data_IF_107312530744
#
_entry.id   IF_107312530744
#
_cell.length_a   1.000
_cell.length_b   1.000
_cell.length_c   1.000
_cell.angle_alpha   90.00
_cell.angle_beta   90.00
_cell.angle_gamma   90.00
#
_symmetry.space_group_name_H-M   'P 1'
#
loop_
_entity.id
_entity.type
_entity.pdbx_description
1 polymer ?
#
# COMPACT_ATOMS: atom_id res chain seq x y z
N UNK A 1 -22.43 9.90 7.08
CA UNK A 1 -22.34 9.87 5.55
C UNK A 1 -21.16 8.26 6.21
N UNK A 2 -21.87 7.04 5.48
CA UNK A 2 -20.74 6.56 5.34
C UNK A 2 -19.62 6.78 5.11
N UNK A 3 -18.32 6.54 5.66
CA UNK A 3 -16.95 6.46 5.05
C UNK A 3 -16.48 5.60 3.57
N UNK A 4 -16.24 5.86 2.64
CA UNK A 4 -16.32 5.24 1.13
C UNK A 4 -14.90 4.59 1.61
N UNK A 5 -14.63 3.52 1.67
CA UNK A 5 -14.05 2.00 1.81
C UNK A 5 -13.96 0.97 1.00
N UNK A 6 -13.18 0.13 0.51
CA UNK A 6 -13.05 -1.01 0.07
C UNK A 6 -13.76 -2.32 0.83
N UNK A 7 -14.37 -3.02 -0.15
CA UNK A 7 -14.79 -4.08 0.79
C UNK A 7 -13.92 -5.57 1.06
N UNK A 8 -12.69 -5.61 1.84
CA UNK A 8 -11.44 -6.21 1.58
C UNK A 8 -12.04 -7.69 1.86
N UNK A 9 -12.80 -8.01 2.59
CA UNK A 9 -13.24 -9.34 2.73
C UNK A 9 -14.10 -10.16 1.87
N UNK A 10 -14.52 -9.72 0.64
CA UNK A 10 -15.10 -9.35 -0.44
C UNK A 10 -14.04 -10.04 -1.13
N UNK A 11 -13.23 -8.95 -1.70
CA UNK A 11 -11.65 -8.64 -2.25
C UNK A 11 -11.03 -10.23 -1.49
N UNK A 12 -10.64 -10.63 -0.72
CA UNK A 12 -10.21 -11.78 0.33
C UNK A 12 -11.02 -13.28 -0.32
N UNK A 13 -12.14 -13.19 -0.21
CA UNK A 13 -12.93 -14.61 -0.93
C UNK A 13 -12.73 -14.80 -2.36
N UNK A 14 -12.80 -13.46 -3.09
CA UNK A 14 -12.55 -13.85 -4.28
C UNK A 14 -11.25 -14.09 -4.53
N UNK A 15 -10.18 -13.84 -3.95
CA UNK A 15 -8.25 -13.82 -3.96
C UNK A 15 -8.57 -15.26 -4.26
N UNK A 16 -9.03 -15.61 -2.43
CA UNK A 16 -8.82 -17.80 -2.42
C UNK A 16 -9.57 -18.28 -3.92
N UNK A 17 -10.44 -18.17 -3.62
CA UNK A 17 -11.18 -18.32 -4.89
C UNK A 17 -10.00 -18.79 -6.40
N UNK A 18 -9.82 -17.97 -6.74
CA UNK A 18 -8.68 -17.68 -7.88
C UNK A 18 -7.53 -18.53 -7.47
N UNK A 19 -6.69 -18.15 -6.28
CA UNK A 19 -5.76 -19.03 -6.07
C UNK A 19 -5.78 -20.52 -6.30
N UNK A 20 -7.31 -20.76 -5.24
CA UNK A 20 -7.39 -22.48 -5.48
C UNK A 20 -7.96 -23.08 -6.87
N UNK A 21 -8.40 -22.08 -8.18
CA UNK A 21 -8.54 -22.66 -8.86
C UNK A 21 -7.20 -22.22 -9.82
N UNK A 22 -6.38 -21.10 -10.03
CA UNK A 22 -5.40 -21.48 -10.52
C UNK A 22 -4.55 -22.42 -9.98
N UNK A 23 -4.28 -22.79 -9.06
CA UNK A 23 -3.13 -23.68 -8.27
C UNK A 23 -3.81 -25.16 -8.97
N UNK A 24 -5.05 -25.50 -8.96
CA UNK A 24 -5.57 -26.63 -9.70
C UNK A 24 -5.15 -27.13 -10.98
N UNK A 25 -5.29 -25.64 -11.64
CA UNK A 25 -5.31 -26.11 -13.23
C UNK A 25 -3.81 -25.92 -13.86
N UNK A 26 -3.09 -25.30 -12.70
CA UNK A 26 -1.61 -24.83 -13.59
C UNK A 26 -0.75 -25.44 -12.53
N UNK A 27 -1.13 -24.62 -11.01
CA UNK A 27 0.04 -25.04 -10.45
C UNK A 27 0.65 -23.56 -9.85
N UNK A 28 1.32 -23.41 -8.77
CA UNK A 28 1.56 -21.83 -8.33
C UNK A 28 3.14 -21.72 -7.86
N UNK A 29 3.94 -21.25 -8.32
CA UNK A 29 5.36 -21.43 -7.50
C UNK A 29 6.07 -20.75 -6.92
N UNK A 30 5.20 -19.45 -7.21
CA UNK A 30 5.90 -18.28 -6.20
C UNK A 30 3.70 -17.10 -6.60
N UNK A 31 3.64 -16.37 -5.96
CA UNK A 31 2.99 -14.93 -6.19
C UNK A 31 3.40 -13.74 -5.39
N UNK A 32 3.14 -12.81 -6.59
CA UNK A 32 3.54 -11.39 -5.73
C UNK A 32 2.52 -10.54 -6.26
N UNK A 33 2.04 -9.39 -5.65
CA UNK A 33 0.83 -8.62 -5.93
C UNK A 33 1.17 -7.50 -6.25
N UNK A 34 0.27 -6.99 -6.98
CA UNK A 34 -0.13 -5.75 -7.45
C UNK A 34 -1.62 -5.04 -7.01
N UNK A 35 -1.54 -3.54 -6.44
CA UNK A 35 -2.69 -3.22 -6.54
C UNK A 35 -2.31 -1.77 -7.07
N UNK A 36 -3.54 -0.54 -7.14
CA UNK A 36 -2.89 0.81 -6.80
C UNK A 36 -2.50 1.27 -6.17
N UNK A 37 -2.33 2.54 -5.85
CA UNK A 37 -1.61 3.32 -4.75
C UNK A 37 -2.75 3.98 -3.90
N UNK A 38 -1.93 4.94 -3.33
CA UNK A 38 -2.69 6.53 -2.44
C UNK A 38 -4.04 5.23 -1.60
N UNK A 39 -3.93 4.25 -0.71
CA UNK A 39 -4.19 3.35 -0.03
C UNK A 39 -3.64 2.41 1.00
N UNK A 40 -3.92 2.62 2.10
CA UNK A 40 -2.95 1.96 3.69
C UNK A 40 -4.13 1.37 4.29
N UNK A 41 -3.40 0.10 4.55
CA UNK A 41 -4.11 -0.25 6.15
C UNK A 41 -3.54 -0.44 7.06
N UNK A 42 -4.32 -0.13 8.22
CA UNK A 42 -4.20 0.19 9.58
C UNK A 42 -4.11 -1.08 10.52
N UNK A 43 -2.92 -1.42 11.05
CA UNK A 43 -2.77 -2.72 11.59
C UNK A 43 -2.75 -2.36 13.21
N UNK A 44 -3.31 -3.73 14.01
CA UNK A 44 -2.87 -3.74 15.67
C UNK A 44 -1.92 -4.78 15.68
N UNK A 45 -1.18 -5.08 16.68
CA UNK A 45 -0.59 -5.94 17.43
C UNK A 45 -0.77 -7.29 16.65
N UNK A 46 -2.18 -7.74 16.67
CA UNK A 46 -2.22 -9.24 16.07
C UNK A 46 -2.73 -9.46 14.50
N UNK A 47 -2.40 -8.14 14.27
CA UNK A 47 -2.02 -7.72 12.35
C UNK A 47 -4.03 -7.90 11.81
N UNK A 48 -4.63 -7.26 13.00
CA UNK A 48 -5.88 -7.04 12.27
C UNK A 48 -6.00 -5.50 12.19
N UNK A 49 -6.95 -5.52 11.04
CA UNK A 49 -7.12 -4.07 10.49
C UNK A 49 -7.95 -3.07 11.86
N UNK A 50 -7.55 -2.30 11.93
CA UNK A 50 -8.14 -1.21 13.37
C UNK A 50 -9.33 -0.26 12.74
N UNK A 51 -9.30 -0.08 11.15
CA UNK A 51 -10.08 0.76 10.75
C UNK A 51 -10.66 0.22 9.50
N UNK A 52 -11.52 0.48 8.84
CA UNK A 52 -11.29 0.34 7.02
C UNK A 52 -10.31 1.18 6.30
N UNK A 53 -10.22 0.24 5.10
CA UNK A 53 -9.35 0.87 4.07
C UNK A 53 -10.23 2.14 3.43
N UNK A 54 -9.80 3.20 3.76
CA UNK A 54 -10.73 4.48 2.67
C UNK A 54 -10.30 3.92 1.67
N UNK A 55 -11.19 3.93 0.23
CA UNK A 55 -11.07 4.72 -0.75
C UNK A 55 -10.51 5.45 -1.11
N UNK A 56 -9.57 5.82 -2.24
CA UNK A 56 -8.92 7.26 -2.34
C UNK A 56 -9.38 8.12 -2.97
N UNK A 57 -10.51 7.93 -3.18
CA UNK A 57 -11.68 8.90 -3.86
C UNK A 57 -12.28 9.38 -3.18
N UNK A 58 -12.55 9.41 -1.58
CA UNK A 58 -13.24 9.54 -0.40
C UNK A 58 -13.24 10.90 -0.30
N UNK A 59 -13.81 12.15 -0.05
CA UNK A 59 -13.65 13.07 0.28
C UNK A 59 -13.19 14.00 1.40
N UNK A 60 -13.16 13.06 2.57
CA UNK A 60 -13.53 13.11 3.70
C UNK A 60 -11.91 13.98 4.09
N UNK A 61 -10.30 13.81 3.64
CA UNK A 61 -9.22 14.58 3.46
C UNK A 61 -9.40 15.60 3.04
N UNK A 62 -10.41 16.38 2.15
CA UNK A 62 -10.54 17.46 2.13
C UNK A 62 -10.71 18.37 2.72
N UNK A 63 -11.84 18.09 4.13
CA UNK A 63 -12.16 19.03 5.25
C UNK A 63 -11.06 19.76 5.89
N UNK A 64 -9.77 18.91 5.62
CA UNK A 64 -8.47 19.61 6.51
C UNK A 64 -7.18 20.05 5.60
N UNK A 65 -7.79 20.22 4.52
CA UNK A 65 -6.77 20.77 3.47
C UNK A 65 -5.54 21.90 3.85
N UNK A 66 -6.51 23.07 4.52
CA UNK A 66 -5.49 24.29 5.17
C UNK A 66 -4.77 23.70 6.70
N UNK A 67 -5.17 22.75 7.36
CA UNK A 67 -4.11 22.70 8.33
C UNK A 67 -3.01 21.09 8.05
N UNK A 68 -3.57 20.23 7.15
CA UNK A 68 -2.75 19.69 6.22
C UNK A 68 -1.51 19.79 5.56
N UNK A 69 -2.22 21.28 4.75
CA UNK A 69 -0.99 22.27 4.26
C UNK A 69 -0.07 22.66 4.73
N UNK A 70 -0.42 23.02 6.20
CA UNK A 70 0.95 23.66 7.11
C UNK A 70 1.66 22.22 7.34
N UNK A 71 1.72 21.48 7.56
CA UNK A 71 2.44 20.24 7.89
C UNK A 71 3.04 19.56 7.01
N UNK A 72 2.28 19.29 5.30
CA UNK A 72 2.90 18.55 4.75
C UNK A 72 4.30 19.13 4.08
N UNK A 73 5.19 18.25 3.85
CA UNK A 73 6.46 18.56 3.49
C UNK A 73 6.62 19.02 2.02
N UNK A 74 7.15 19.58 1.58
CA UNK A 74 7.76 20.67 0.54
C UNK A 74 7.29 19.40 -1.01
N UNK A 75 7.45 19.85 -2.16
CA UNK A 75 7.23 19.02 -3.17
C UNK A 75 8.99 18.28 -3.25
N UNK A 76 9.76 19.25 -3.23
CA UNK A 76 11.46 18.95 -3.47
C UNK A 76 11.81 18.37 -2.19
N UNK A 77 11.07 17.87 -1.31
CA UNK A 77 10.94 16.34 -0.40
C UNK A 77 11.15 15.36 -1.13
N UNK A 78 9.65 15.17 -1.52
CA UNK A 78 8.83 14.22 -1.71
C UNK A 78 8.75 13.50 -3.05
N UNK A 79 8.36 14.63 -3.62
CA UNK A 79 8.35 14.45 -5.13
C UNK A 79 6.46 14.74 -5.31
N UNK A 80 5.78 14.39 -4.40
CA UNK A 80 4.13 14.22 -4.38
C UNK A 80 3.52 15.62 -4.27
N UNK A 81 2.76 15.77 -5.21
CA UNK A 81 1.74 17.02 -5.61
C UNK A 81 0.78 16.83 -4.44
N UNK A 82 0.28 18.03 -4.04
CA UNK A 82 -1.10 17.97 -3.30
C UNK A 82 -1.95 17.87 -4.44
N UNK A 83 -3.02 16.21 -4.19
CA UNK A 83 -3.89 15.72 -4.79
C UNK A 83 -5.41 16.26 -3.93
N UNK A 84 -6.20 16.10 -4.54
CA UNK A 84 -7.50 16.02 -4.10
C UNK A 84 -8.06 14.90 -3.45
N UNK A 85 -9.33 14.85 -2.28
CA UNK A 85 -9.60 13.82 -1.79
C UNK A 85 -8.40 12.74 -0.89
N UNK A 86 -8.95 11.42 -1.14
CA UNK A 86 -7.77 11.11 -0.67
C UNK A 86 -6.20 10.03 -1.05
N UNK A 87 -6.04 10.64 -2.61
CA UNK A 87 -5.01 10.89 -3.03
C UNK A 87 -3.83 10.96 -2.60
N UNK A 88 -3.71 11.16 -1.15
CA UNK A 88 -2.60 11.77 -0.77
C UNK A 88 -2.49 11.11 0.51
N UNK A 89 -1.81 9.70 0.98
CA UNK A 89 -2.12 8.70 1.79
C UNK A 89 -1.74 9.87 3.06
N UNK A 90 -1.00 10.92 3.21
CA UNK A 90 -0.51 11.41 4.10
C UNK A 90 -1.71 12.51 4.54
N UNK A 91 -2.24 12.93 4.11
CA UNK A 91 -3.65 13.36 4.14
C UNK A 91 -4.84 12.73 4.90
N UNK A 92 -4.96 11.24 4.24
CA UNK A 92 -5.80 10.47 4.88
C UNK A 92 -5.39 10.05 6.48
N UNK A 93 -4.07 9.95 6.70
CA UNK A 93 -3.70 9.68 7.91
C UNK A 93 -3.81 10.48 8.57
N UNK A 94 -3.80 11.41 8.14
CA UNK A 94 -4.28 13.30 9.04
C UNK A 94 -5.41 13.33 9.70
N UNK A 95 -6.30 13.19 8.62
CA UNK A 95 -7.77 13.32 8.76
C UNK A 95 -8.19 11.98 9.36
N UNK A 96 -8.02 10.80 9.21
CA UNK A 96 -8.44 9.67 10.15
C UNK A 96 -8.53 10.31 11.30
N UNK A 97 -6.87 10.35 12.05
CA UNK A 97 -6.33 10.68 13.16
C UNK A 97 -7.20 12.03 14.12
N UNK A 98 -7.63 12.82 13.15
CA UNK A 98 -7.81 14.03 13.63
C UNK A 98 -9.45 13.62 13.83
N UNK A 99 -10.21 12.97 13.44
CA UNK A 99 -11.80 12.37 13.62
C UNK A 99 -11.58 10.98 14.58
N UNK A 100 -10.44 10.52 15.01
CA UNK A 100 -10.50 9.41 15.75
C UNK A 100 -9.53 9.30 16.50
N UNK A 101 -9.12 10.11 17.63
CA UNK A 101 -7.95 10.23 18.49
C UNK A 101 -7.03 8.77 19.20
N UNK A 102 -8.47 7.47 18.94
CA UNK A 102 -7.65 5.73 19.48
C UNK A 102 -7.26 5.73 18.46
N UNK A 103 -7.40 5.46 17.36
CA UNK A 103 -7.13 5.10 16.01
C UNK A 103 -5.87 4.94 15.68
N UNK A 104 -4.84 6.05 16.87
CA UNK A 104 -3.56 6.10 16.24
C UNK A 104 -2.76 5.33 17.04
N UNK A 105 -3.27 5.42 18.72
CA UNK A 105 -3.20 4.43 19.75
C UNK A 105 -3.26 2.83 19.42
N UNK A 106 -4.02 2.80 18.70
CA UNK A 106 -4.38 1.12 18.44
C UNK A 106 -3.58 0.75 17.16
N UNK A 107 -3.12 1.77 16.56
CA UNK A 107 -2.21 1.21 15.07
C UNK A 107 -1.33 0.95 15.77
N UNK A 108 -0.63 -0.37 15.32
CA UNK A 108 0.79 -1.17 15.58
C UNK A 108 1.15 -0.79 14.19
N UNK A 109 1.24 -1.25 13.32
CA UNK A 109 1.93 -0.95 11.89
C UNK A 109 0.95 -0.44 10.71
N UNK A 110 1.61 0.29 9.97
CA UNK A 110 0.52 1.06 8.81
C UNK A 110 1.45 0.32 7.76
N UNK A 111 0.66 -0.17 6.85
CA UNK A 111 1.02 -0.99 5.58
C UNK A 111 0.63 -0.07 4.52
N UNK A 112 0.95 -0.74 3.09
CA UNK A 112 0.62 0.29 1.73
C UNK A 112 -0.20 -1.39 1.45
N UNK A 113 -1.19 -0.63 0.22
CA UNK A 113 -1.97 -1.52 0.02
C UNK A 113 -1.71 -2.80 -0.48
N UNK A 114 -0.79 -2.74 -1.64
CA UNK A 114 -0.18 -4.33 -2.03
C UNK A 114 0.39 -5.14 -0.90
N UNK A 115 0.99 -4.53 -0.01
CA UNK A 115 1.53 -5.39 1.09
C UNK A 115 0.88 -5.53 2.35
N UNK A 116 -0.54 -5.15 2.30
CA UNK A 116 -1.96 -5.55 3.44
C UNK A 116 -2.32 -7.33 2.36
N UNK A 117 -2.15 -7.46 1.47
CA UNK A 117 -2.59 -8.08 0.75
C UNK A 117 -1.20 -9.14 0.97
N UNK A 118 -0.48 -9.12 0.83
CA UNK A 118 0.93 -9.75 1.28
C UNK A 118 1.23 -10.35 2.67
N UNK A 119 0.28 -9.34 3.42
CA UNK A 119 0.20 -9.51 5.31
C UNK A 119 -0.51 -10.71 5.13
N UNK A 120 -2.19 -10.27 4.19
CA UNK A 120 -3.08 -11.79 4.91
C UNK A 120 -2.08 -12.99 3.89
N UNK A 121 -1.82 -13.04 2.96
CA UNK A 121 -1.20 -14.12 2.53
C UNK A 121 0.19 -15.08 3.48
N UNK A 122 0.77 -13.80 4.29
CA UNK A 122 1.86 -14.71 4.97
C UNK A 122 2.23 -14.11 6.73
N UNK A 123 1.13 -13.38 7.03
CA UNK A 123 1.67 -13.04 8.06
C UNK A 123 2.67 -11.57 8.23
N UNK A 124 3.07 -10.96 7.37
CA UNK A 124 4.38 -10.65 7.39
C UNK A 124 3.88 -8.88 6.81
N UNK A 125 4.31 -7.97 8.30
CA UNK A 125 3.99 -6.69 7.63
C UNK A 125 5.40 -5.67 7.18
N UNK A 126 4.63 -5.10 5.95
CA UNK A 126 5.92 -4.52 5.21
C UNK A 126 5.40 -3.16 4.36
N UNK A 127 6.24 -2.67 3.89
CA UNK A 127 6.18 -1.55 2.79
C UNK A 127 7.01 -1.70 1.63
N UNK A 128 6.31 -1.24 0.47
CA UNK A 128 7.48 -1.03 -0.67
C UNK A 128 7.64 0.38 -1.27
N UNK A 129 8.87 0.65 -1.99
CA UNK A 129 9.45 1.53 -2.31
C UNK A 129 8.33 2.74 -3.51
N UNK A 130 7.52 1.35 -3.97
CA UNK A 130 7.25 2.05 -5.20
C UNK A 130 5.74 2.25 -4.77
N UNK A 131 4.94 2.16 -3.53
CA UNK A 131 3.62 2.34 -2.90
C UNK A 131 4.10 3.60 -2.12
N UNK A 132 5.00 3.45 -1.57
CA UNK A 132 5.36 4.87 -0.50
C UNK A 132 6.19 6.33 -1.24
N UNK A 133 6.46 5.90 -2.69
CA UNK A 133 6.59 7.20 -3.39
C UNK A 133 5.62 7.41 -4.33
N UNK A 134 4.45 6.88 -4.14
CA UNK A 134 3.13 7.34 -4.68
C UNK A 134 2.05 8.26 -4.24
N UNK A 135 2.30 9.49 -4.04
CA UNK A 135 1.55 10.20 -3.47
C UNK A 135 1.26 10.30 -2.22
N UNK A 136 2.38 9.61 -1.37
CA UNK A 136 1.65 9.38 0.08
C UNK A 136 2.13 10.81 0.94
N UNK A 137 2.94 11.37 0.33
CA UNK A 137 3.96 12.31 1.38
C UNK A 137 4.60 11.69 2.41
N UNK A 138 4.87 10.53 2.41
CA UNK A 138 5.45 9.55 3.43
C UNK A 138 6.79 9.15 3.15
N UNK A 139 7.41 9.80 1.73
CA UNK A 139 8.68 8.86 1.48
C UNK A 139 9.38 10.43 0.73
N UNK A 140 10.69 9.98 0.74
CA UNK A 140 11.72 11.21 0.44
C UNK A 140 12.33 9.96 -0.38
N UNK A 141 12.11 9.95 -2.15
CA UNK A 141 12.77 9.50 -2.78
C UNK A 141 14.36 9.71 -2.79
N UNK A 142 15.39 10.85 -2.53
CA UNK A 142 16.30 11.60 -2.72
C UNK A 142 17.19 10.63 -1.80
N UNK A 143 16.83 10.75 -0.31
CA UNK A 143 17.58 10.24 0.45
C UNK A 143 17.11 8.87 1.28
N UNK A 144 16.01 8.30 0.60
CA UNK A 144 15.14 6.65 0.78
C UNK A 144 15.32 6.51 1.93
N UNK A 145 14.63 7.53 2.70
CA UNK A 145 13.82 7.60 4.24
C UNK A 145 12.29 7.64 3.83
N UNK A 146 11.89 7.58 5.31
CA UNK A 146 10.41 7.90 5.11
C UNK A 146 10.72 9.62 5.71
N UNK A 147 9.55 10.48 4.85
CA UNK A 147 9.38 12.03 5.04
C UNK A 147 9.85 12.74 6.65
N UNK A 148 9.48 14.17 6.65
CA UNK A 148 9.32 14.65 7.82
C UNK A 148 7.65 14.32 8.27
N UNK A 149 6.92 14.17 7.23
CA UNK A 149 5.64 14.11 7.74
C UNK A 149 5.49 13.55 8.74
N UNK A 150 5.82 11.95 8.28
CA UNK A 150 5.70 10.62 9.34
C UNK A 150 6.02 11.29 10.63
N UNK A 151 6.89 12.01 10.94
CA UNK A 151 7.48 12.36 12.13
C UNK A 151 6.51 13.52 12.88
N UNK A 152 5.90 14.50 12.17
CA UNK A 152 4.83 15.39 12.16
C UNK A 152 4.20 14.92 12.54
N UNK A 153 3.56 13.76 12.04
CA UNK A 153 2.30 12.78 12.38
C UNK A 153 2.32 11.84 13.96
N UNK A 154 3.40 11.42 13.66
CA UNK A 154 3.77 10.59 15.07
C UNK A 154 4.14 9.47 14.50
N UNK A 155 3.84 9.31 13.10
CA UNK A 155 4.02 7.31 13.04
C UNK A 155 5.08 7.01 12.50
N UNK A 156 6.30 7.43 12.61
CA UNK A 156 7.56 7.26 11.76
C UNK A 156 7.95 5.39 12.63
N UNK A 157 7.45 5.54 13.60
CA UNK A 157 7.98 4.29 14.33
C UNK A 157 7.08 3.11 13.81
N UNK A 158 5.61 3.22 13.52
CA UNK A 158 4.56 2.69 12.92
C UNK A 158 4.27 1.86 11.45
N UNK A 159 5.15 2.64 10.37
CA UNK A 159 5.16 2.75 9.24
C UNK A 159 5.64 1.33 9.04
N UNK A 160 5.20 0.15 8.23
CA UNK A 160 6.66 -1.07 8.35
C UNK A 160 7.56 -1.03 7.85
N UNK A 161 8.44 -1.76 7.98
CA UNK A 161 9.97 -2.14 7.36
C UNK A 161 9.42 -1.81 5.67
N UNK A 162 10.22 -1.43 4.54
CA UNK A 162 10.25 -0.87 3.76
C UNK A 162 11.08 -2.14 2.83
N UNK A 163 10.90 -2.38 1.98
CA UNK A 163 11.36 -4.08 1.45
C UNK A 163 11.32 -3.48 -0.32
N UNK A 164 12.37 -4.26 -1.20
CA UNK A 164 12.04 -3.75 -2.22
C UNK A 164 10.75 -4.81 -2.59
N UNK A 165 10.59 -4.44 -3.97
CA UNK A 165 9.23 -5.25 -4.37
C UNK A 165 9.23 -6.53 -5.16
N UNK A 166 10.56 -7.02 -4.98
CA UNK A 166 11.02 -8.21 -5.46
C UNK A 166 11.96 -8.96 -4.42
N UNK A 167 11.83 -8.85 -3.52
CA UNK A 167 12.30 -9.50 -2.40
C UNK A 167 11.13 -10.28 -1.69
N UNK A 168 11.52 -11.06 -1.21
CA UNK A 168 10.38 -12.60 -0.48
C UNK A 168 10.08 -11.58 0.71
N UNK A 169 8.37 -11.78 0.60
CA UNK A 169 7.76 -11.43 1.81
C UNK A 169 7.85 -12.01 3.12
N UNK A 170 7.40 -13.48 2.56
CA UNK A 170 7.93 -14.66 3.38
C UNK A 170 6.73 -15.66 2.46
N UNK A 171 6.55 -17.13 3.19
CA UNK A 171 5.80 -18.02 2.65
C UNK A 171 4.60 -18.14 2.98
N UNK A 172 3.60 -18.70 2.08
CA UNK A 172 1.91 -18.65 2.12
C UNK A 172 1.70 -18.98 3.21
N UNK A 173 0.89 -18.80 4.90
CA UNK A 173 0.41 -19.30 5.79
C UNK A 173 -0.17 -20.34 5.58
N UNK A 174 0.31 -21.57 6.58
CA UNK A 174 -0.31 -22.96 6.72
C UNK A 174 -1.74 -23.14 5.72
N UNK A 175 -2.89 -22.04 6.71
CA UNK A 175 -3.87 -22.30 6.74
C UNK A 175 -4.79 -21.80 5.65
N UNK A 176 -3.76 -21.05 4.68
CA UNK A 176 -4.09 -20.47 3.20
C UNK A 176 -3.49 -21.61 2.06
N UNK A 177 -2.49 -22.02 2.54
CA UNK A 177 -1.98 -22.99 1.39
C UNK A 177 -2.49 -24.66 2.00
N UNK A 178 -3.38 -25.13 2.96
CA UNK A 178 -4.43 -25.85 3.22
C UNK A 178 -5.56 -25.37 2.23
N UNK A 179 -6.34 -24.45 2.15
CA UNK A 179 -7.40 -23.81 1.90
C UNK A 179 -7.57 -24.30 -0.04
N UNK A 180 -6.20 -23.24 -0.08
CA UNK A 180 -5.71 -23.30 -1.73
C UNK A 180 -5.05 -24.35 -2.68
N UNK A 181 -4.84 -25.30 -1.67
CA UNK A 181 -4.40 -26.28 -2.58
C UNK A 181 -2.51 -25.81 -2.63
N UNK A 182 -2.18 -25.20 -2.39
CA UNK A 182 -0.69 -24.40 -2.59
C UNK A 182 0.26 -24.77 -1.79
N UNK A 183 1.40 -25.18 -2.42
CA UNK A 183 2.64 -25.50 -1.49
C UNK A 183 2.65 -24.72 -0.26
N UNK A 184 2.86 -25.04 1.16
CA UNK A 184 3.08 -24.28 2.41
C UNK A 184 4.58 -23.69 1.79
N UNK A 185 5.58 -23.95 1.41
CA UNK A 185 7.04 -23.59 1.13
C UNK A 185 6.55 -22.19 -0.31
N UNK A 186 5.66 -21.94 -0.77
CA UNK A 186 5.15 -21.08 -2.01
C UNK A 186 5.99 -19.71 -1.59
N UNK A 187 6.84 -19.52 -1.90
CA UNK A 187 7.27 -17.77 -1.97
C UNK A 187 6.34 -16.86 -2.36
N UNK A 188 6.14 -15.80 -0.99
CA UNK A 188 5.24 -14.37 -1.28
C UNK A 188 6.28 -13.18 -1.67
N UNK A 189 6.28 -12.73 -2.84
CA UNK A 189 6.86 -11.12 -3.09
C UNK A 189 6.37 -9.92 -2.26
N UNK A 190 7.03 -9.43 -2.01
CA UNK A 190 6.84 -7.89 -1.25
C UNK A 190 5.35 -7.34 -2.17
N UNK A 191 5.60 -7.51 -3.74
CA UNK A 191 4.82 -6.87 -4.43
C UNK A 191 5.20 -5.08 -5.01
N UNK A 192 3.81 -4.85 -5.29
CA UNK A 192 4.33 -2.87 -6.38
C UNK A 192 3.64 -2.79 -6.90
N UNK A 193 3.30 -1.68 -6.53
CA UNK A 193 2.28 -0.61 -7.54
C UNK A 193 1.96 -0.71 -8.94
N UNK A 194 1.24 -0.69 -9.28
CA UNK A 194 0.39 -1.18 -10.73
C UNK A 194 0.91 -0.12 -11.41
N UNK A 195 1.55 1.04 -11.51
CA UNK A 195 1.84 2.06 -12.62
C UNK A 195 3.31 2.16 -12.30
N UNK A 196 3.95 1.38 -11.51
CA UNK A 196 5.17 1.00 -11.66
C UNK A 196 5.45 -0.44 -12.18
N UNK A 197 4.52 -1.22 -12.07
CA UNK A 197 4.57 -2.65 -12.51
C UNK A 197 4.74 -2.28 -13.98
N UNK A 198 3.29 -1.54 -14.40
CA UNK A 198 3.55 -1.10 -15.80
C UNK A 198 4.45 -0.53 -16.76
N UNK A 199 5.36 0.04 -16.05
CA UNK A 199 7.00 0.85 -16.56
C UNK A 199 7.89 0.01 -16.44
N UNK A 200 7.49 -1.15 -15.69
CA UNK A 200 8.82 -2.01 -15.55
C UNK A 200 9.35 -2.50 -16.70
N UNK A 201 8.32 -3.19 -17.83
CA UNK A 201 8.78 -3.48 -19.12
C UNK A 201 9.67 -2.76 -19.86
N UNK A 202 9.29 -1.32 -19.68
CA UNK A 202 10.17 -0.27 -20.23
C UNK A 202 11.72 -0.03 -19.52
N UNK A 203 11.76 0.31 -18.63
CA UNK A 203 12.93 0.29 -17.77
C UNK A 203 13.92 -0.84 -17.96
N UNK A 204 13.77 -2.10 -17.99
CA UNK A 204 14.50 -3.50 -17.86
C UNK A 204 15.04 -3.14 -19.89
N UNK A 205 14.37 -3.06 -20.52
CA UNK A 205 14.91 -3.31 -22.20
C UNK A 205 15.45 -1.92 -22.56
N UNK A 206 15.15 -0.83 -21.85
CA UNK A 206 15.53 0.32 -22.74
C UNK A 206 16.96 1.07 -22.32
N UNK A 207 17.75 1.01 -22.71
CA UNK A 207 19.16 1.87 -22.71
C UNK A 207 18.96 3.62 -23.09
N UNK A 208 19.11 4.18 -22.06
CA UNK A 208 19.37 5.85 -22.29
C UNK A 208 17.89 6.36 -21.26
N UNK A 209 17.53 7.69 -21.59
CA UNK A 209 16.44 8.45 -21.55
C UNK A 209 15.45 8.05 -22.71
N UNK A 210 14.21 8.21 -21.47
CA UNK A 210 13.08 7.93 -21.99
C UNK A 210 12.24 8.37 -21.48
N UNK A 211 10.52 8.77 -22.11
CA UNK A 211 9.68 9.29 -21.66
C UNK A 211 8.40 8.20 -21.68
N UNK A 212 7.56 7.59 -20.83
CA UNK A 212 6.80 6.59 -20.72
C UNK A 212 5.49 7.68 -20.48
N UNK A 213 4.22 7.43 -20.95
CA UNK A 213 3.12 8.23 -20.96
C UNK A 213 1.81 7.28 -20.58
N UNK A 214 1.75 6.99 -19.64
CA UNK A 214 0.38 6.01 -19.13
C UNK A 214 -1.30 6.80 -19.23
N UNK A 215 -1.65 6.42 -19.78
CA UNK A 215 -2.95 7.45 -20.36
C UNK A 215 -4.22 6.31 -20.06
N UNK A 216 -5.22 6.51 -19.53
CA UNK A 216 -6.43 5.69 -18.92
C UNK A 216 -7.20 6.54 -18.20
N UNK A 217 -7.92 6.33 -16.80
CA UNK A 217 -8.59 6.84 -15.89
C UNK A 217 -7.65 8.56 -15.53
N UNK A 218 -6.12 8.45 -15.71
CA UNK A 218 -5.77 9.36 -15.19
C UNK A 218 -4.29 9.57 -16.31
N UNK A 219 -3.76 10.30 -16.68
CA UNK A 219 -3.09 10.76 -17.39
C UNK A 219 -1.46 10.79 -16.56
N UNK A 220 -0.73 10.25 -16.67
CA UNK A 220 0.90 10.40 -15.54
C UNK A 220 1.82 10.80 -16.62
#
# INVERSE_FOLDING_TARGET
PSQSHYNVESHWVFLLNGLHNFQKLHGIDAISVTTHGASIALLDDMGNLVAPILDYEHTGPDEIEVEYNNIRPLFSETGSPRLPMGLNVGAQLYWMFSKNRELKAKTASIVTYPQYWGHRLTGVAATDLTSLGCHTDLWDPYSRKISSLAEKLGVSAKIANTISSHDILGVILPEIAYQTGIDPDTPVYCGIHDSNASLLPHVINQPGSFSVVSSGTWVI
#
